data_IF_945136843524
#
_entry.id   IF_945136843524
#
_cell.length_a   1.000
_cell.length_b   1.000
_cell.length_c   1.000
_cell.angle_alpha   90.00
_cell.angle_beta   90.00
_cell.angle_gamma   90.00
#
_symmetry.space_group_name_H-M   'P 1'
#
loop_
_entity.id
_entity.type
_entity.pdbx_description
1 polymer ?
#
# COMPACT_ATOMS: atom_id res chain seq x y z
N UNK A 1 2.67 -62.76 -2.14
CA UNK A 1 1.88 -63.16 -1.07
C UNK A 1 1.52 -61.56 -0.57
N UNK A 2 0.48 -61.13 -1.19
CA UNK A 2 -0.89 -60.83 -1.06
C UNK A 2 -0.91 -60.19 -0.13
N UNK A 3 -2.29 -59.06 -0.29
CA UNK A 3 -3.31 -58.62 -0.73
C UNK A 3 -3.52 -57.25 -0.26
N UNK A 4 -3.64 -56.16 -1.44
CA UNK A 4 -5.03 -55.95 -2.45
C UNK A 4 -5.94 -55.14 -1.62
N UNK A 5 -6.77 -53.85 -2.21
CA UNK A 5 -7.96 -53.41 -1.95
C UNK A 5 -8.53 -52.86 -0.88
N UNK A 6 -8.92 -51.36 -1.00
CA UNK A 6 -9.62 -50.73 -1.74
C UNK A 6 -9.98 -49.27 -1.76
N UNK A 7 -10.14 -48.94 -2.79
CA UNK A 7 -10.56 -47.52 -3.70
C UNK A 7 -11.54 -46.87 -2.77
N UNK A 8 -11.85 -45.62 -2.72
CA UNK A 8 -13.00 -44.82 -3.07
C UNK A 8 -12.41 -43.19 -3.20
N UNK A 9 -13.06 -42.89 -4.56
CA UNK A 9 -12.89 -41.42 -5.16
C UNK A 9 -14.65 -40.63 -4.88
N UNK A 10 -13.71 -39.50 -4.81
CA UNK A 10 -14.61 -38.18 -4.85
C UNK A 10 -13.07 -36.93 -5.13
N UNK A 11 -13.13 -36.25 -6.13
CA UNK A 11 -13.53 -35.82 -7.11
C UNK A 11 -13.90 -34.51 -7.62
N UNK A 12 -12.74 -33.93 -8.45
CA UNK A 12 -13.15 -32.71 -9.25
C UNK A 12 -11.75 -32.12 -9.57
N UNK A 13 -11.21 -32.14 -10.49
CA UNK A 13 -10.65 -31.28 -11.57
C UNK A 13 -9.69 -30.36 -11.27
N UNK A 14 -8.56 -30.56 -10.53
CA UNK A 14 -7.28 -29.82 -11.37
C UNK A 14 -6.40 -30.21 -12.72
N UNK A 15 -7.00 -30.21 -13.48
CA UNK A 15 -6.77 -30.02 -14.84
C UNK A 15 -5.67 -29.54 -15.01
N UNK A 16 -4.08 -30.31 -14.87
CA UNK A 16 -2.91 -29.87 -15.21
C UNK A 16 -2.78 -30.10 -16.76
N UNK A 17 -3.07 -29.28 -17.33
CA UNK A 17 -3.45 -29.17 -18.70
C UNK A 17 -1.19 -28.80 -19.20
N UNK A 18 -0.18 -29.79 -19.12
CA UNK A 18 0.83 -29.54 -19.53
C UNK A 18 0.18 -30.17 -21.09
N UNK A 19 0.89 -28.69 -22.04
CA UNK A 19 1.23 -28.54 -23.57
C UNK A 19 2.67 -28.42 -23.81
N UNK A 20 3.30 -28.94 -24.14
CA UNK A 20 4.18 -28.38 -24.75
C UNK A 20 3.78 -28.61 -26.29
N UNK A 21 4.15 -26.66 -26.77
CA UNK A 21 4.01 -26.61 -28.14
C UNK A 21 4.71 -25.32 -28.28
N UNK A 22 5.93 -25.67 -29.49
CA UNK A 22 6.94 -25.17 -29.44
C UNK A 22 6.85 -23.42 -29.95
N UNK A 23 7.77 -22.77 -29.42
CA UNK A 23 7.88 -21.53 -30.68
C UNK A 23 6.60 -20.24 -30.59
N UNK A 24 7.65 -19.36 -30.27
CA UNK A 24 6.79 -18.02 -30.28
C UNK A 24 5.49 -17.25 -29.71
N UNK A 25 6.08 -16.14 -28.61
CA UNK A 25 4.98 -15.39 -28.29
C UNK A 25 4.19 -16.01 -27.16
N UNK A 26 4.75 -15.87 -26.13
CA UNK A 26 3.87 -15.54 -24.84
C UNK A 26 4.57 -15.65 -23.59
N UNK A 27 5.10 -14.80 -23.17
CA UNK A 27 5.59 -14.50 -21.72
C UNK A 27 4.97 -14.03 -20.86
N UNK A 28 4.45 -14.80 -20.39
CA UNK A 28 3.41 -14.29 -19.09
C UNK A 28 2.17 -13.06 -19.19
N UNK A 29 1.40 -13.26 -18.95
CA UNK A 29 0.52 -12.24 -17.95
C UNK A 29 1.01 -12.12 -16.82
N UNK A 30 1.65 -10.86 -16.98
CA UNK A 30 1.92 -10.10 -15.82
C UNK A 30 0.81 -9.14 -14.95
N UNK A 31 -0.03 -9.22 -13.92
CA UNK A 31 -0.12 -8.68 -13.71
C UNK A 31 0.87 -7.56 -12.78
N UNK A 32 1.23 -6.48 -13.44
CA UNK A 32 2.32 -5.47 -12.89
C UNK A 32 1.40 -4.23 -12.35
N UNK A 33 0.47 -4.23 -11.48
CA UNK A 33 0.47 -3.39 -10.76
C UNK A 33 1.59 -2.73 -9.86
N UNK A 34 2.60 -2.24 -10.78
CA UNK A 34 3.51 -2.00 -9.91
C UNK A 34 3.56 -0.77 -8.80
N UNK A 35 1.85 -0.59 -8.54
CA UNK A 35 1.76 0.23 -7.46
C UNK A 35 1.31 -0.28 -6.27
N UNK A 36 1.27 -1.71 -6.15
CA UNK A 36 0.79 -2.24 -4.84
C UNK A 36 1.72 -2.39 -3.43
N UNK A 37 1.37 -1.47 -2.75
CA UNK A 37 2.03 -1.16 -1.70
C UNK A 37 1.53 -1.15 -0.24
N UNK A 38 1.73 -2.20 0.88
CA UNK A 38 1.04 -2.25 2.23
C UNK A 38 1.89 -2.61 3.43
N UNK A 39 1.53 -2.16 4.34
CA UNK A 39 1.85 -1.85 5.43
C UNK A 39 1.46 -0.82 6.54
N UNK A 40 2.10 -0.82 7.61
CA UNK A 40 1.86 -0.02 9.27
C UNK A 40 2.79 1.26 8.80
N UNK A 41 1.90 2.26 8.98
CA UNK A 41 2.32 3.61 9.01
C UNK A 41 1.47 3.88 10.18
N UNK A 42 2.44 5.20 11.01
CA UNK A 42 1.76 6.23 11.80
C UNK A 42 1.37 7.22 11.10
N UNK A 43 -0.22 7.66 11.31
CA UNK A 43 -1.19 8.92 10.44
C UNK A 43 -1.11 10.04 11.49
N UNK A 44 -0.92 10.90 11.45
CA UNK A 44 -1.14 12.42 11.95
C UNK A 44 -2.53 12.65 11.86
N UNK A 45 -3.16 13.07 12.84
CA UNK A 45 -4.94 13.36 12.63
C UNK A 45 -4.94 15.04 12.29
N UNK A 46 -6.16 15.18 11.86
CA UNK A 46 -6.00 16.45 10.90
C UNK A 46 -6.12 17.58 11.95
N UNK A 47 -6.21 17.29 12.95
CA UNK A 47 -7.07 18.45 13.97
C UNK A 47 -7.77 19.12 13.95
N UNK A 48 -8.45 19.87 14.69
CA UNK A 48 -9.83 20.89 13.97
C UNK A 48 -9.88 21.16 15.75
N UNK A 49 -11.06 22.55 15.61
CA UNK A 49 -11.44 23.17 16.92
C UNK A 49 -11.18 22.20 18.32
N UNK A 50 -11.50 21.19 18.31
CA UNK A 50 -11.81 20.10 19.19
C UNK A 50 -10.81 18.84 19.44
N UNK A 51 -10.00 18.60 18.07
CA UNK A 51 -9.45 17.30 17.79
C UNK A 51 -7.90 17.48 18.09
N UNK A 52 -7.34 16.54 18.85
CA UNK A 52 -5.81 16.52 19.28
C UNK A 52 -4.89 16.40 17.87
N UNK A 53 -3.78 16.89 17.59
CA UNK A 53 -2.99 16.58 16.50
C UNK A 53 -2.11 15.37 16.60
N UNK A 54 -2.68 13.87 17.14
CA UNK A 54 -2.10 12.85 17.71
C UNK A 54 -1.59 11.90 16.73
N UNK A 55 -0.73 10.95 16.52
CA UNK A 55 -0.11 10.11 16.08
C UNK A 55 -1.09 8.69 16.31
N UNK A 56 -1.76 8.16 15.40
CA UNK A 56 -2.48 6.85 15.39
C UNK A 56 -1.59 5.85 14.06
N UNK A 57 -1.68 4.67 14.89
CA UNK A 57 -1.30 3.55 14.12
C UNK A 57 -2.09 2.74 13.00
N UNK A 58 -1.76 2.91 11.88
CA UNK A 58 -3.09 2.32 10.73
C UNK A 58 -2.11 1.62 9.84
N UNK A 59 -3.30 0.10 9.75
CA UNK A 59 -2.55 -0.33 8.14
C UNK A 59 -2.84 0.70 6.98
N UNK A 60 -2.03 0.30 5.99
CA UNK A 60 -2.02 1.50 4.81
C UNK A 60 -1.97 0.10 3.29
N UNK A 61 -2.56 0.40 2.13
CA UNK A 61 -2.37 0.11 1.35
C UNK A 61 -2.79 0.72 0.16
N UNK A 62 -1.63 1.09 -0.49
CA UNK A 62 -1.47 1.44 -1.85
C UNK A 62 -2.33 0.74 -3.02
N UNK A 63 -3.22 0.88 -3.80
CA UNK A 63 -3.65 0.16 -5.13
C UNK A 63 -4.30 1.27 -5.94
N UNK A 64 -3.51 0.79 -7.19
CA UNK A 64 -4.67 1.90 -8.31
C UNK A 64 -4.80 3.53 -7.94
N UNK A 65 -4.23 4.10 -7.75
CA UNK A 65 -4.11 4.92 -7.32
C UNK A 65 -4.67 6.03 -5.95
N UNK A 66 -5.06 4.67 -5.43
CA UNK A 66 -5.70 5.35 -4.15
C UNK A 66 -5.11 4.53 -2.87
N UNK A 67 -4.48 5.40 -1.57
CA UNK A 67 -4.05 5.27 -1.09
C UNK A 67 -4.88 5.30 0.43
N UNK A 68 -5.46 3.94 0.52
CA UNK A 68 -6.12 3.62 1.42
C UNK A 68 -6.30 3.18 3.05
N UNK A 69 -6.67 3.34 4.27
CA UNK A 69 -6.29 3.16 5.57
C UNK A 69 -7.10 2.72 6.88
N UNK A 70 -7.05 1.77 7.14
CA UNK A 70 -7.40 0.91 8.03
C UNK A 70 -7.16 0.85 9.85
N UNK A 71 -8.14 0.87 10.73
CA UNK A 71 -7.56 0.72 11.68
C UNK A 71 -6.61 -0.19 11.94
N UNK A 72 -6.70 -1.73 11.41
CA UNK A 72 -5.56 -2.99 11.45
C UNK A 72 -5.78 -3.42 10.34
N UNK A 73 -4.66 -4.21 10.29
CA UNK A 73 -4.87 -4.96 8.83
C UNK A 73 -5.96 -5.52 8.38
N UNK A 74 -6.84 -6.49 9.16
CA UNK A 74 -8.29 -6.92 9.19
C UNK A 74 -9.53 -5.72 9.29
N UNK A 75 -9.15 -4.48 9.99
CA UNK A 75 -9.98 -3.86 10.46
C UNK A 75 -10.90 -3.17 9.21
N UNK A 76 -12.02 -2.08 10.10
CA UNK A 76 -12.72 -1.12 9.23
C UNK A 76 -11.55 -0.16 8.53
N UNK A 77 -12.03 0.54 7.49
CA UNK A 77 -11.55 1.58 6.37
C UNK A 77 -11.72 2.66 7.46
N UNK A 78 -10.68 3.80 7.26
CA UNK A 78 -10.96 4.94 8.16
C UNK A 78 -10.93 6.02 6.99
N UNK A 79 -10.51 5.94 6.21
CA UNK A 79 -10.68 6.47 4.62
C UNK A 79 -9.78 6.21 3.85
N UNK A 80 -9.71 7.21 2.71
CA UNK A 80 -9.23 7.24 1.08
C UNK A 80 -8.50 8.11 0.83
N UNK A 81 -7.35 8.39 0.72
CA UNK A 81 -6.83 9.63 -0.41
C UNK A 81 -7.03 8.92 -2.13
N UNK A 82 -7.31 9.43 -2.63
CA UNK A 82 -6.92 9.93 -4.10
C UNK A 82 -5.99 10.31 -4.50
N UNK A 83 -5.23 9.42 -5.29
CA UNK A 83 -4.21 10.61 -5.99
C UNK A 83 -4.42 10.85 -7.42
N UNK A 84 -3.99 12.35 -7.29
CA UNK A 84 -4.32 13.18 -8.64
C UNK A 84 -2.91 14.16 -8.52
N UNK A 85 -3.05 14.39 -10.33
CA UNK A 85 -1.52 14.87 -10.75
C UNK A 85 -1.16 16.11 -10.36
N UNK A 86 -1.94 16.88 -9.34
CA UNK A 86 -1.47 17.83 -8.59
C UNK A 86 -1.02 17.20 -7.02
N UNK A 87 -1.11 16.23 -6.80
CA UNK A 87 -0.73 16.02 -5.52
C UNK A 87 0.68 14.99 -5.52
N UNK A 88 1.78 15.89 -4.58
CA UNK A 88 3.14 15.48 -4.25
C UNK A 88 3.49 14.85 -2.94
N UNK A 89 4.39 14.17 -2.64
CA UNK A 89 5.03 13.75 -1.73
C UNK A 89 5.96 14.40 -1.23
N UNK A 90 6.07 14.84 0.10
CA UNK A 90 7.63 15.25 0.72
C UNK A 90 8.04 14.70 1.42
N UNK A 91 9.29 14.57 1.91
CA UNK A 91 9.71 13.56 2.52
C UNK A 91 10.97 14.72 3.56
N UNK A 92 10.44 14.14 4.89
CA UNK A 92 11.28 14.93 5.90
C UNK A 92 10.53 16.05 5.99
N UNK A 93 9.09 16.65 5.73
CA UNK A 93 8.75 17.73 5.80
C UNK A 93 9.29 18.83 7.17
N UNK A 94 9.50 19.76 7.37
CA UNK A 94 10.54 20.60 7.79
C UNK A 94 9.50 21.16 9.29
N UNK A 95 8.04 21.46 8.95
CA UNK A 95 7.22 21.94 10.23
C UNK A 95 6.53 20.59 10.67
N UNK A 96 7.19 19.03 10.50
CA UNK A 96 6.45 18.17 10.92
C UNK A 96 8.01 17.07 11.42
N UNK A 97 8.81 17.57 12.46
CA UNK A 97 9.95 17.05 13.07
C UNK A 97 9.11 16.64 14.53
N UNK A 98 9.47 15.23 15.24
CA UNK A 98 9.53 14.58 15.88
C UNK A 98 9.74 15.75 17.40
N UNK A 99 8.90 15.90 18.42
CA UNK A 99 8.76 16.98 19.75
C UNK A 99 8.13 16.23 20.36
N UNK A 100 8.08 14.87 20.71
CA UNK A 100 7.51 14.41 21.42
C UNK A 100 7.15 12.79 21.98
N UNK A 101 6.84 12.11 22.78
CA UNK A 101 6.63 10.62 23.15
C UNK A 101 6.19 9.76 22.59
N UNK A 102 5.44 10.57 21.44
CA UNK A 102 4.51 9.31 20.99
C UNK A 102 5.67 8.31 20.23
N UNK A 103 4.84 7.21 19.68
CA UNK A 103 4.97 5.53 19.13
C UNK A 103 5.46 5.99 17.60
N UNK A 104 5.17 7.14 16.82
CA UNK A 104 5.87 7.45 15.71
C UNK A 104 7.52 8.25 15.42
N UNK A 105 7.86 7.35 14.60
CA UNK A 105 9.54 7.84 14.45
C UNK A 105 10.02 9.42 13.59
N UNK A 106 10.76 9.63 13.77
CA UNK A 106 11.44 10.81 12.83
C UNK A 106 11.08 10.61 11.40
N UNK A 107 11.00 9.26 11.10
CA UNK A 107 11.49 9.53 9.09
C UNK A 107 9.48 9.58 8.86
N UNK A 108 9.22 10.68 8.09
CA UNK A 108 8.26 10.98 7.69
C UNK A 108 8.33 11.53 6.58
N UNK A 109 6.79 11.17 5.69
CA UNK A 109 6.81 12.08 4.68
C UNK A 109 5.07 13.12 4.60
N UNK A 110 5.03 13.99 3.76
CA UNK A 110 3.64 14.22 3.42
C UNK A 110 3.31 13.93 2.66
N UNK A 111 2.11 13.79 2.58
CA UNK A 111 1.28 13.09 0.94
C UNK A 111 0.66 14.88 1.27
N UNK A 112 0.96 15.75 0.12
CA UNK A 112 0.12 16.94 -0.34
C UNK A 112 -0.53 17.03 -1.62
N UNK A 113 -2.53 16.52 -1.47
CA UNK A 113 -3.49 16.97 -2.12
C UNK A 113 -3.80 18.84 -1.57
N UNK A 114 -4.79 18.93 -2.26
CA UNK A 114 -5.34 20.29 -3.21
C UNK A 114 -6.22 20.91 -1.65
N UNK A 115 -6.95 19.70 -0.99
CA UNK A 115 -7.45 20.13 -0.07
C UNK A 115 -6.94 19.69 1.10
N UNK A 116 -5.80 18.64 1.54
CA UNK A 116 -5.18 18.22 2.88
C UNK A 116 -3.87 17.79 2.91
N UNK A 117 -3.01 18.36 3.25
CA UNK A 117 -1.50 17.38 4.24
C UNK A 117 -2.30 16.62 4.60
N UNK A 118 -1.19 14.83 4.13
CA UNK A 118 -1.11 13.99 5.14
C UNK A 118 -0.50 13.30 5.74
N UNK A 119 0.42 14.04 6.48
CA UNK A 119 1.49 13.58 7.63
C UNK A 119 1.73 11.80 8.33
N UNK A 120 2.18 11.54 7.10
CA UNK A 120 2.68 9.90 7.99
C UNK A 120 4.44 9.45 8.52
N UNK A 121 4.17 8.75 9.39
CA UNK A 121 5.46 8.46 10.04
C UNK A 121 5.97 6.88 9.83
N UNK A 122 7.13 6.08 9.17
CA UNK A 122 7.29 4.97 8.76
C UNK A 122 8.22 4.54 10.33
N UNK A 123 8.48 3.11 10.33
CA UNK A 123 9.24 2.50 11.36
C UNK A 123 10.94 2.95 10.87
N UNK A 124 10.87 3.06 9.70
CA UNK A 124 12.88 2.77 9.25
C UNK A 124 12.65 3.95 8.22
N UNK A 125 13.55 4.71 8.12
CA UNK A 125 14.21 5.52 7.06
C UNK A 125 13.91 4.76 5.74
N UNK A 126 14.38 4.09 5.47
CA UNK A 126 14.03 2.93 4.12
C UNK A 126 13.02 2.63 3.82
N UNK A 127 11.70 2.35 4.65
CA UNK A 127 10.70 2.24 4.51
C UNK A 127 9.50 3.55 4.20
N UNK A 128 9.93 4.67 4.65
CA UNK A 128 9.78 6.26 4.81
C UNK A 128 10.14 6.37 2.94
N UNK A 129 11.39 6.11 2.16
CA UNK A 129 12.09 6.18 1.67
C UNK A 129 10.89 5.32 0.22
N UNK A 130 10.68 3.88 0.87
CA UNK A 130 10.16 2.93 -0.30
C UNK A 130 8.21 3.58 -0.33
N UNK A 131 8.08 3.76 0.70
CA UNK A 131 6.00 4.67 0.36
C UNK A 131 6.18 5.68 -0.23
N UNK A 132 7.20 6.88 -0.69
CA UNK A 132 7.22 8.16 -0.81
C UNK A 132 7.56 8.03 -2.42
N UNK A 133 8.70 6.45 -2.95
CA UNK A 133 8.41 6.17 -4.23
C UNK A 133 7.45 5.50 -4.83
N UNK A 134 6.33 4.68 -3.92
CA UNK A 134 5.37 3.88 -4.37
C UNK A 134 4.06 4.93 -4.55
N UNK A 135 4.37 5.91 -3.76
CA UNK A 135 3.32 6.74 -3.72
C UNK A 135 3.38 7.75 -4.79
N UNK A 136 4.48 8.14 -5.27
CA UNK A 136 4.80 9.27 -6.43
C UNK A 136 5.16 8.07 -7.83
N UNK A 137 4.93 7.00 -7.84
CA UNK A 137 4.77 5.97 -8.51
C UNK A 137 3.43 6.12 -9.37
N UNK A 138 2.22 6.24 -8.14
CA UNK A 138 1.05 5.69 -8.51
C UNK A 138 0.19 7.30 -8.79
N UNK A 139 1.38 8.29 -8.42
CA UNK A 139 0.46 9.40 -9.29
C UNK A 139 0.43 9.63 -10.59
N UNK A 140 -0.62 10.38 -11.64
CA UNK A 140 -1.29 10.02 -12.84
C UNK A 140 -0.09 10.70 -13.27
N UNK A 141 0.64 11.13 -14.44
CA UNK A 141 1.42 11.41 -15.45
C UNK A 141 0.54 12.63 -15.70
N UNK A 142 0.93 13.90 -15.44
CA UNK A 142 0.57 15.25 -15.75
C UNK A 142 0.70 15.49 -17.39
N UNK A 143 -0.86 15.43 -18.19
CA UNK A 143 -0.75 15.72 -19.42
C UNK A 143 -0.07 17.40 -19.57
N UNK A 144 1.05 16.97 -20.20
CA UNK A 144 1.44 18.51 -20.63
C UNK A 144 0.73 19.17 -21.71
N UNK A 145 -0.53 20.10 -21.05
CA UNK A 145 -0.90 20.98 -22.74
C UNK A 145 0.41 21.70 -23.36
#
# INVERSE_FOLDING_TARGET
>A
MGSDSKRQIFGSVGHSFHLEIGTGDAMSIINLDDNVKQGVLYKRGAGGFLKRKNWKRRYFQLNDGELRYYDTTSGVQKGVVRLSTNDFVEIMPRDCYKTGTSASTEWRLAVNTPSRRFFLSASTEYDMYQWADAITKALPASRRK
#
